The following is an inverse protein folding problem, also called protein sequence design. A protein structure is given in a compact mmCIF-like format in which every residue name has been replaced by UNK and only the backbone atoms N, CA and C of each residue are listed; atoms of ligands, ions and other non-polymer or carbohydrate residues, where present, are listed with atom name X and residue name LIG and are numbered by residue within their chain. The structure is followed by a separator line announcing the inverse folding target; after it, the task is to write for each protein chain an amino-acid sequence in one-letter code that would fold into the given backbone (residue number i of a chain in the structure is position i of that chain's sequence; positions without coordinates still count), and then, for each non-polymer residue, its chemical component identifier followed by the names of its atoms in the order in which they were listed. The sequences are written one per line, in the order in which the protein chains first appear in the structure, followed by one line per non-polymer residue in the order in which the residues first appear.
data_IF_712119786505
#
_entry.id   IF_712119786505
#
_cell.length_a   1.000
_cell.length_b   1.000
_cell.length_c   1.000
_cell.angle_alpha   90.00
_cell.angle_beta   90.00
_cell.angle_gamma   90.00
#
_symmetry.space_group_name_H-M   'P 1'
#
loop_
_entity.id
_entity.type
_entity.pdbx_description
1 polymer ?
#
# COMPACT_ATOMS: atom_id res chain seq x y z
N UNK A 1 -23.98 8.31 17.96
CA UNK A 1 -25.00 8.14 17.92
C UNK A 1 -25.25 6.32 17.21
N UNK A 2 -25.72 7.13 15.86
CA UNK A 2 -25.97 5.72 14.82
C UNK A 2 -25.49 4.59 14.70
N UNK A 3 -24.03 4.37 15.50
CA UNK A 3 -22.95 3.48 15.45
C UNK A 3 -23.40 2.91 16.71
N UNK A 4 -23.97 3.22 17.86
CA UNK A 4 -24.30 2.64 19.11
C UNK A 4 -25.72 2.05 18.91
N UNK A 5 -26.49 2.51 17.93
CA UNK A 5 -27.35 2.16 17.69
C UNK A 5 -27.90 0.90 16.54
N UNK A 6 -26.63 0.40 16.20
CA UNK A 6 -26.72 -0.76 15.25
C UNK A 6 -25.59 -1.59 16.33
N UNK A 7 -25.25 -1.37 16.92
CA UNK A 7 -24.54 -2.26 17.96
C UNK A 7 -25.96 -2.82 18.86
N UNK A 8 -26.75 -2.32 19.28
CA UNK A 8 -27.86 -2.20 19.92
C UNK A 8 -28.81 -2.91 18.99
N UNK A 9 -29.46 -2.64 18.03
CA UNK A 9 -29.96 -3.59 17.00
C UNK A 9 -29.07 -4.97 17.03
N UNK A 10 -27.91 -5.48 16.81
CA UNK A 10 -27.60 -6.66 16.82
C UNK A 10 -27.76 -7.46 17.78
N UNK A 11 -27.61 -7.04 18.73
CA UNK A 11 -27.29 -7.38 20.33
C UNK A 11 -28.66 -8.39 20.43
N UNK A 12 -29.61 -7.15 19.89
CA UNK A 12 -31.11 -7.40 20.34
C UNK A 12 -31.70 -8.66 19.01
N UNK A 13 -31.14 -8.81 17.75
CA UNK A 13 -31.60 -9.47 16.63
C UNK A 13 -30.36 -11.07 17.07
N UNK A 14 -29.54 -11.28 17.87
CA UNK A 14 -28.81 -12.04 18.56
C UNK A 14 -29.39 -12.96 19.79
N UNK A 15 -30.24 -12.28 20.46
CA UNK A 15 -31.08 -12.63 21.04
C UNK A 15 -32.33 -13.50 20.77
N UNK A 16 -32.77 -13.06 19.93
CA UNK A 16 -34.20 -13.11 19.73
C UNK A 16 -34.47 -14.51 18.58
N UNK A 17 -32.93 -14.90 17.76
CA UNK A 17 -32.87 -15.90 17.15
C UNK A 17 -33.35 -16.13 16.08
N UNK A 18 -35.21 -15.03 15.47
CA UNK A 18 -36.01 -15.27 14.12
C UNK A 18 -34.73 -15.42 12.69
N UNK A 19 -33.63 -14.51 12.73
CA UNK A 19 -33.29 -14.11 11.25
C UNK A 19 -31.64 -13.92 11.40
N UNK A 20 -31.03 -15.28 11.22
CA UNK A 20 -30.00 -15.33 10.89
C UNK A 20 -29.02 -14.47 10.00
N UNK A 21 -29.97 -14.07 8.90
CA UNK A 21 -29.30 -13.31 7.99
C UNK A 21 -29.40 -12.20 8.11
N UNK A 22 -30.52 -11.40 8.41
CA UNK A 22 -30.44 -9.99 8.69
C UNK A 22 -29.46 -9.67 10.09
N UNK A 23 -29.35 -10.36 11.00
CA UNK A 23 -27.77 -10.50 11.87
C UNK A 23 -26.39 -10.54 10.99
N UNK A 24 -26.00 -11.11 9.88
CA UNK A 24 -25.04 -11.25 9.07
C UNK A 24 -24.91 -9.92 8.34
N UNK A 25 -26.08 -9.71 7.95
CA UNK A 25 -26.44 -8.25 7.48
C UNK A 25 -26.07 -7.08 8.19
N UNK A 26 -26.44 -7.16 9.07
CA UNK A 26 -26.08 -5.78 9.90
C UNK A 26 -24.72 -5.89 11.12
N UNK A 27 -23.85 -6.95 11.01
CA UNK A 27 -23.01 -7.49 11.33
C UNK A 27 -21.80 -6.75 10.44
N UNK A 28 -22.05 -6.71 9.30
CA UNK A 28 -21.06 -6.62 8.35
C UNK A 28 -21.43 -5.09 8.34
N UNK A 29 -22.77 -4.61 8.16
CA UNK A 29 -21.93 -3.01 8.61
C UNK A 29 -21.88 -2.48 9.65
N UNK A 30 -21.53 -3.01 10.71
CA UNK A 30 -21.22 -2.95 11.99
C UNK A 30 -19.42 -3.03 12.24
N UNK A 31 -18.81 -4.18 11.36
CA UNK A 31 -17.80 -4.27 10.86
C UNK A 31 -17.06 -3.28 9.83
N UNK A 32 -17.95 -2.67 8.85
CA UNK A 32 -17.55 -1.46 8.13
C UNK A 32 -17.55 -0.60 8.80
N UNK A 33 -18.35 -0.02 9.60
CA UNK A 33 -18.44 1.24 10.86
C UNK A 33 -17.24 1.51 11.36
N UNK A 34 -16.55 0.26 12.23
CA UNK A 34 -15.49 -0.05 12.68
C UNK A 34 -14.23 -0.08 12.29
N UNK A 35 -14.06 -0.85 11.23
CA UNK A 35 -13.02 -0.59 10.10
C UNK A 35 -12.67 1.22 9.98
N UNK A 36 -14.14 1.46 9.52
CA UNK A 36 -13.91 3.21 8.66
C UNK A 36 -13.35 4.11 10.03
N UNK A 37 -14.14 3.94 11.30
CA UNK A 37 -13.96 4.87 12.17
C UNK A 37 -12.34 4.87 12.83
N UNK A 38 -12.07 3.40 12.88
CA UNK A 38 -10.36 3.24 13.51
C UNK A 38 -9.26 3.42 12.31
N UNK A 39 -9.52 3.66 11.15
CA UNK A 39 -8.27 3.83 10.28
C UNK A 39 -8.79 5.87 10.57
N UNK A 40 -10.13 6.54 10.32
CA UNK A 40 -9.99 7.43 10.75
C UNK A 40 -9.14 8.07 12.32
N UNK A 41 -9.52 7.56 13.16
CA UNK A 41 -8.57 7.59 14.36
C UNK A 41 -7.25 7.44 14.26
N UNK A 42 -6.79 6.10 13.53
CA UNK A 42 -5.55 5.93 13.48
C UNK A 42 -4.43 7.31 12.30
N UNK A 43 -5.28 7.67 11.46
CA UNK A 43 -4.67 8.68 10.56
C UNK A 43 -4.65 9.99 11.54
N UNK A 44 -5.89 10.15 12.61
CA UNK A 44 -5.59 11.52 13.08
C UNK A 44 -4.89 11.31 14.21
N UNK A 45 -4.48 10.04 15.05
CA UNK A 45 -3.23 9.77 16.10
C UNK A 45 -1.83 10.07 15.42
N UNK A 46 -1.97 9.68 14.03
CA UNK A 46 -0.40 9.30 13.35
C UNK A 46 -0.23 10.91 12.07
N UNK A 47 -1.11 11.48 12.34
CA UNK A 47 -1.07 12.64 11.54
C UNK A 47 0.27 13.13 11.86
N UNK A 48 0.84 13.78 12.62
CA UNK A 48 2.17 14.13 12.54
C UNK A 48 3.58 13.64 11.48
N UNK A 49 3.39 12.10 11.94
CA UNK A 49 3.93 11.32 11.57
C UNK A 49 3.95 11.31 9.96
N UNK A 50 2.83 11.27 9.56
CA UNK A 50 2.51 10.69 8.15
C UNK A 50 2.58 11.93 7.05
N UNK A 51 2.59 13.33 8.09
CA UNK A 51 2.89 14.73 7.47
C UNK A 51 4.61 14.30 7.03
N UNK A 52 4.99 14.23 7.94
CA UNK A 52 6.70 13.83 8.15
C UNK A 52 7.51 12.97 6.91
N UNK A 53 6.52 11.58 7.07
CA UNK A 53 6.50 10.57 5.66
C UNK A 53 6.23 11.39 4.32
N UNK A 54 4.96 12.15 4.12
CA UNK A 54 5.34 12.99 3.13
C UNK A 54 5.77 13.92 2.58
N UNK A 55 6.10 14.52 3.84
CA UNK A 55 7.61 15.31 3.43
C UNK A 55 8.75 15.04 2.78
N UNK A 56 9.17 13.78 3.89
CA UNK A 56 10.58 12.94 3.22
C UNK A 56 10.78 12.53 1.77
N UNK A 57 9.24 12.25 1.71
CA UNK A 57 8.75 11.28 0.23
C UNK A 57 9.11 12.56 -0.98
N UNK A 58 8.49 13.74 -0.51
CA UNK A 58 8.79 15.54 -1.14
C UNK A 58 10.15 15.87 -1.47
N UNK A 59 10.81 15.28 -0.21
CA UNK A 59 12.30 15.86 -0.55
C UNK A 59 13.10 14.63 -1.49
N UNK A 60 13.19 13.50 -1.73
CA UNK A 60 13.52 12.64 -2.62
C UNK A 60 12.12 12.91 -4.09
N UNK A 61 11.69 13.22 -4.79
CA UNK A 61 10.82 13.27 -5.55
C UNK A 61 11.85 14.20 -6.66
N UNK A 62 11.18 13.40 -8.01
CA UNK A 62 12.58 14.13 -8.82
C UNK A 62 12.07 15.39 -9.14
N UNK A 63 13.23 15.97 -9.75
CA UNK A 63 12.93 17.72 -10.16
C UNK A 63 12.17 17.74 -11.14
N UNK A 64 11.82 18.68 -11.40
CA UNK A 64 11.12 19.28 -12.63
C UNK A 64 11.65 19.31 -13.80
N UNK A 65 12.74 18.81 -13.50
CA UNK A 65 14.18 19.10 -14.68
C UNK A 65 13.54 17.81 -15.97
N UNK A 66 14.21 18.13 -17.25
CA UNK A 66 13.61 17.26 -18.30
C UNK A 66 14.07 15.78 -18.12
N UNK A 67 15.46 15.82 -17.68
CA UNK A 67 15.79 14.40 -17.87
C UNK A 67 15.19 13.87 -16.54
N UNK A 68 15.17 14.39 -15.67
CA UNK A 68 14.73 13.40 -14.30
C UNK A 68 13.05 12.47 -14.56
N UNK A 69 11.93 13.95 -14.99
CA UNK A 69 10.91 13.28 -16.07
C UNK A 69 11.05 11.99 -16.58
N UNK A 70 11.92 12.32 -17.65
CA UNK A 70 12.09 11.51 -18.79
C UNK A 70 12.75 9.84 -17.58
N UNK A 71 14.00 10.21 -17.28
CA UNK A 71 14.27 8.69 -16.02
C UNK A 71 13.33 8.19 -15.24
N UNK A 72 12.44 8.77 -14.51
CA UNK A 72 11.47 8.40 -13.96
C UNK A 72 10.50 8.54 -13.95
N UNK A 73 9.93 9.15 -15.33
CA UNK A 73 8.41 8.98 -15.87
C UNK A 73 7.61 9.32 -15.08
N UNK A 74 7.11 10.37 -14.24
CA UNK A 74 6.41 10.10 -12.41
C UNK A 74 4.75 10.63 -13.14
N UNK A 75 5.01 10.86 -14.45
CA UNK A 75 3.34 11.21 -15.38
C UNK A 75 3.10 9.88 -15.72
N UNK A 76 3.68 9.09 -15.90
CA UNK A 76 3.12 7.21 -16.06
C UNK A 76 2.73 7.13 -14.62
N UNK A 77 3.74 7.51 -13.47
CA UNK A 77 3.19 6.80 -12.23
C UNK A 77 2.05 7.42 -11.77
N UNK A 78 1.67 8.56 -12.00
CA UNK A 78 0.43 9.42 -11.04
C UNK A 78 -1.02 8.77 -12.50
N UNK A 79 -0.64 8.30 -13.22
CA UNK A 79 -1.81 7.89 -14.22
C UNK A 79 -2.37 6.54 -13.58
N UNK A 80 -0.91 5.91 -13.20
CA UNK A 80 -1.52 4.21 -12.85
C UNK A 80 -2.27 4.40 -11.68
N UNK A 81 -1.71 5.65 -10.31
CA UNK A 81 -2.05 5.87 -9.09
C UNK A 81 -3.79 6.89 -9.64
N UNK A 82 -3.57 7.49 -10.37
CA UNK A 82 -5.31 7.96 -10.46
C UNK A 82 -6.05 6.84 -11.20
N UNK A 83 -5.68 5.96 -11.94
CA UNK A 83 -6.27 4.74 -12.41
C UNK A 83 -6.88 3.73 -11.14
N UNK A 84 -5.94 3.62 -10.13
CA UNK A 84 -6.16 2.81 -9.21
C UNK A 84 -7.26 3.46 -7.66
N UNK A 85 -7.08 5.18 -7.41
CA UNK A 85 -7.87 5.22 -7.08
C UNK A 85 -8.89 6.17 -7.26
N UNK A 86 -9.50 5.88 -9.07
CA UNK A 86 -10.85 6.08 -9.60
C UNK A 86 -11.40 4.64 -9.76
N UNK A 87 -10.44 3.38 -9.77
CA UNK A 87 -11.16 2.45 -9.69
C UNK A 87 -11.94 1.96 -8.49
N UNK A 88 -11.10 2.37 -7.16
CA UNK A 88 -11.76 2.18 -6.17
C UNK A 88 -12.69 2.75 -5.09
N UNK A 89 -12.17 4.40 -5.82
CA UNK A 89 -13.12 5.24 -5.88
C UNK A 89 -14.83 5.25 -6.20
N UNK A 90 -14.93 4.70 -7.64
CA UNK A 90 -16.08 4.28 -8.57
C UNK A 90 -17.02 3.00 -7.47
N UNK A 91 -15.99 2.15 -7.57
CA UNK A 91 -16.61 0.92 -6.85
C UNK A 91 -17.44 1.26 -5.32
N UNK A 92 -16.32 2.07 -4.42
CA UNK A 92 -17.15 2.20 -3.11
C UNK A 92 -18.33 3.36 -3.57
N UNK A 93 -18.06 4.14 -4.73
CA UNK A 93 -19.16 5.08 -5.08
C UNK A 93 -20.65 4.33 -5.01
N UNK A 94 -20.40 3.22 -6.03
CA UNK A 94 -21.49 2.71 -6.30
C UNK A 94 -22.26 1.64 -5.41
N UNK A 95 -21.13 0.64 -4.20
CA UNK A 95 -21.69 0.31 -2.98
C UNK A 95 -22.83 1.25 -2.46
N UNK A 96 -22.06 2.19 -2.22
CA UNK A 96 -22.39 3.56 -0.85
C UNK A 96 -23.93 3.88 -1.77
N UNK A 97 -24.08 4.24 -3.30
CA UNK A 97 -25.30 4.61 -3.35
C UNK A 97 -26.59 3.32 -3.62
N UNK A 98 -26.03 2.20 -3.95
CA UNK A 98 -26.76 0.91 -3.98
C UNK A 98 -27.26 0.79 -2.42
N UNK A 99 -27.25 0.45 -1.22
CA UNK A 99 -27.51 0.99 -0.17
C UNK A 99 -28.27 2.44 -0.14
N UNK A 100 -27.89 3.39 -0.62
CA UNK A 100 -28.72 4.90 -0.13
C UNK A 100 -29.78 5.08 -0.74
N UNK A 101 -29.97 4.42 -2.14
CA UNK A 101 -31.00 4.52 -3.25
C UNK A 101 -31.67 3.45 -3.44
N UNK A 102 -31.52 2.56 -3.60
CA UNK A 102 -32.27 1.01 -3.59
C UNK A 102 -33.86 1.31 -2.22
N UNK A 103 -33.64 1.12 -1.40
CA UNK A 103 -34.72 1.27 -0.23
C UNK A 103 -35.72 2.26 -1.11
N UNK A 104 -35.40 3.22 -1.24
CA UNK A 104 -35.95 4.14 -1.48
C UNK A 104 -36.81 4.59 -2.87
N UNK A 105 -35.78 3.53 -3.93
CA UNK A 105 -36.43 3.26 -5.34
C UNK A 105 -37.32 2.19 -5.25
N UNK A 106 -36.98 1.18 -4.01
CA UNK A 106 -38.21 0.33 -3.99
C UNK A 106 -39.56 0.31 -3.33
N UNK A 107 -39.21 1.08 -2.23
CA UNK A 107 -40.09 1.67 -1.66
C UNK A 107 -41.05 2.69 -2.88
N UNK A 108 -40.47 3.85 -3.61
CA UNK A 108 -41.34 4.00 -4.49
C UNK A 108 -41.93 3.44 -5.76
N UNK A 109 -41.26 2.22 -5.87
CA UNK A 109 -42.24 1.43 -6.99
C UNK A 109 -43.17 0.37 -6.34
N UNK A 110 -43.22 0.06 -4.98
CA UNK A 110 -44.31 -0.85 -4.34
C UNK A 110 -45.44 0.28 -4.27
N UNK A 111 -45.01 1.45 -3.92
CA UNK A 111 -46.49 2.42 -3.09
C UNK A 111 -46.71 2.92 -4.73
N UNK A 112 -46.16 3.54 -5.67
CA UNK A 112 -47.05 4.16 -6.61
C UNK A 112 -46.92 3.64 -8.13
N UNK A 113 -45.91 2.69 -8.35
CA UNK A 113 -46.31 2.08 -9.68
C UNK A 113 -47.07 0.72 -9.29
N UNK A 114 -47.00 0.13 -8.39
CA UNK A 114 -47.51 -1.22 -8.20
C UNK A 114 -48.62 -1.24 -6.85
N UNK A 115 -48.67 0.21 -6.28
CA UNK A 115 -50.11 0.02 -5.51
C UNK A 115 -50.11 -0.96 -4.38
N UNK A 116 -49.15 -1.54 -4.23
CA UNK A 116 -48.99 -2.02 -3.16
C UNK A 116 -49.32 -2.12 -1.66
N UNK A 117 -50.84 -2.69 -0.91
CA UNK A 117 -51.29 -1.94 -0.26
C UNK A 117 -50.51 -2.10 1.59
N UNK A 118 -49.44 -2.73 1.47
CA UNK A 118 -48.68 -3.09 2.54
C UNK A 118 -46.68 -2.42 1.73
N UNK A 119 -46.91 -1.20 1.37
CA UNK A 119 -45.54 -1.41 1.10
C UNK A 119 -45.24 0.06 2.30
N UNK A 120 -44.03 -0.93 2.93
CA UNK A 120 -42.93 -0.28 3.69
C UNK A 120 -42.09 0.60 3.75
N UNK A 121 -41.76 1.91 4.48
CA UNK A 121 -40.71 2.36 4.44
C UNK A 121 -39.20 1.84 4.68
N UNK A 122 -38.43 1.37 4.18
CA UNK A 122 -37.00 0.95 4.73
C UNK A 122 -35.78 1.87 5.12
N UNK A 123 -35.18 1.35 6.06
CA UNK A 123 -33.91 1.98 6.39
C UNK A 123 -33.05 1.59 5.47
N UNK A 124 -31.94 2.32 4.99
CA UNK A 124 -30.86 1.96 4.23
C UNK A 124 -29.59 0.85 5.02
N UNK A 125 -29.64 0.83 6.42
CA UNK A 125 -28.47 0.18 6.99
C UNK A 125 -29.42 -0.81 7.93
N UNK A 126 -29.92 -0.59 8.92
CA UNK A 126 -30.64 -1.62 10.14
C UNK A 126 -31.86 -0.84 9.83
N UNK A 127 -32.92 -1.51 10.75
CA UNK A 127 -34.42 -1.11 11.30
C UNK A 127 -34.18 -1.03 12.33
N UNK A 128 -34.12 -1.37 13.18
CA UNK A 128 -33.78 -0.79 14.50
C UNK A 128 -33.86 0.31 15.35
N UNK A 129 -34.88 1.00 15.26
CA UNK A 129 -34.83 2.54 15.80
C UNK A 129 -35.81 2.29 17.32
N UNK A 130 -35.43 3.30 18.19
CA UNK A 130 -35.95 3.00 19.27
C UNK A 130 -37.25 4.37 19.25
N UNK A 131 -37.41 4.91 18.26
CA UNK A 131 -38.86 5.23 17.72
C UNK A 131 -39.77 4.85 16.38
N UNK A 132 -40.65 5.07 16.13
CA UNK A 132 -41.58 4.59 14.96
C UNK A 132 -40.99 5.82 13.91
N UNK A 133 -40.00 5.27 12.77
CA UNK A 133 -39.97 6.36 11.39
C UNK A 133 -40.96 5.82 10.94
N UNK A 134 -41.66 4.82 10.82
CA UNK A 134 -42.41 4.17 9.83
C UNK A 134 -43.97 5.28 9.66
N UNK A 135 -44.25 5.75 8.35
CA UNK A 135 -45.06 6.48 7.77
C UNK A 135 -45.26 8.55 8.60
N UNK A 136 -43.89 8.11 9.07
CA UNK A 136 -43.85 9.55 9.98
C UNK A 136 -42.90 10.13 9.12
N UNK A 137 -42.73 11.66 10.23
CA UNK A 137 -41.97 12.67 9.58
C UNK A 137 -40.37 12.49 9.58
N UNK A 138 -40.36 11.72 11.06
CA UNK A 138 -39.05 10.64 11.42
C UNK A 138 -38.40 10.12 10.56
N UNK A 139 -38.66 9.63 9.41
CA UNK A 139 -38.22 8.95 8.69
C UNK A 139 -37.19 9.35 8.05
N UNK A 140 -36.91 10.98 7.56
CA UNK A 140 -36.18 11.55 6.67
C UNK A 140 -35.21 11.99 7.26
N UNK A 141 -35.21 12.50 8.46
CA UNK A 141 -33.80 13.04 9.22
C UNK A 141 -33.10 11.38 9.91
N UNK A 142 -34.05 10.96 10.28
CA UNK A 142 -33.51 9.29 10.16
C UNK A 142 -32.75 8.73 9.12
N UNK A 143 -33.43 8.39 8.24
CA UNK A 143 -32.76 8.35 6.80
C UNK A 143 -31.39 8.70 6.77
N UNK A 144 -31.39 10.43 6.47
CA UNK A 144 -30.39 11.26 6.55
C UNK A 144 -29.32 11.08 7.68
N UNK A 145 -29.91 10.87 9.11
CA UNK A 145 -28.81 10.12 9.80
C UNK A 145 -27.85 9.09 9.23
N UNK A 146 -28.55 7.94 8.85
CA UNK A 146 -28.18 6.78 8.85
C UNK A 146 -27.49 7.03 7.35
N UNK A 147 -27.74 7.70 6.41
CA UNK A 147 -26.67 7.96 5.32
C UNK A 147 -25.11 8.82 5.65
N UNK A 148 -25.33 9.65 6.27
CA UNK A 148 -24.43 10.49 6.24
C UNK A 148 -23.38 9.79 7.41
N UNK A 149 -23.84 8.72 8.43
CA UNK A 149 -22.99 7.83 9.04
C UNK A 149 -22.54 6.66 7.85
N UNK A 150 -23.06 6.31 7.21
CA UNK A 150 -22.56 5.36 6.11
C UNK A 150 -21.45 6.00 5.29
N UNK A 151 -21.48 7.40 4.63
CA UNK A 151 -20.63 8.27 4.26
C UNK A 151 -19.56 8.44 4.80
N UNK A 152 -19.45 8.81 5.69
CA UNK A 152 -18.33 8.86 6.64
C UNK A 152 -17.25 7.74 7.30
N UNK A 153 -18.64 6.71 6.97
CA UNK A 153 -17.07 5.42 7.41
C UNK A 153 -16.91 4.65 5.98
N UNK A 154 -17.52 5.04 5.05
CA UNK A 154 -17.37 4.81 3.78
C UNK A 154 -15.65 5.79 3.23
N UNK A 155 -16.09 6.94 3.52
CA UNK A 155 -14.86 8.10 2.80
C UNK A 155 -13.61 7.51 3.95
N UNK A 156 -14.13 7.37 5.19
CA UNK A 156 -12.76 6.86 6.46
C UNK A 156 -11.83 5.82 5.85
N UNK A 157 -12.59 4.54 5.44
CA UNK A 157 -12.15 3.60 4.76
C UNK A 157 -11.39 3.68 3.78
N UNK A 158 -11.85 4.46 2.67
CA UNK A 158 -11.15 4.66 1.30
C UNK A 158 -10.19 5.54 1.46
N UNK A 159 -9.99 6.43 1.99
CA UNK A 159 -9.18 7.31 2.35
C UNK A 159 -7.85 7.03 2.91
N UNK A 160 -7.73 6.35 4.23
CA UNK A 160 -6.43 5.17 4.38
C UNK A 160 -6.00 4.45 3.52
N UNK A 161 -7.10 3.63 2.88
CA UNK A 161 -6.27 2.45 1.66
C UNK A 161 -5.58 3.42 0.22
N UNK A 162 -5.94 4.64 -0.42
CA UNK A 162 -5.71 5.65 -0.95
C UNK A 162 -4.66 6.05 -0.98
N UNK A 163 -4.25 6.22 0.30
CA UNK A 163 -2.69 7.31 0.88
C UNK A 163 -1.90 6.06 0.85
N UNK A 164 -2.41 5.03 1.57
CA UNK A 164 -1.02 3.84 1.48
C UNK A 164 -1.11 3.46 -0.06
N UNK A 165 -1.61 2.95 -1.29
CA UNK A 165 -1.41 2.62 -2.35
C UNK A 165 -0.36 4.21 -3.19
N UNK A 166 -0.91 5.53 -2.87
CA UNK A 166 0.40 6.35 -3.25
C UNK A 166 1.41 6.51 -2.74
N UNK A 167 1.47 6.09 -1.02
CA UNK A 167 2.55 5.88 -0.82
C UNK A 167 3.56 5.07 -1.73
N UNK A 168 3.06 3.84 -1.60
CA UNK A 168 3.76 2.24 -2.23
C UNK A 168 4.31 2.27 -3.78
N UNK A 169 3.31 3.41 -4.44
CA UNK A 169 3.63 3.46 -5.91
C UNK A 169 4.38 4.36 -5.85
N UNK A 170 4.79 5.53 -4.70
CA UNK A 170 5.70 6.27 -5.42
C UNK A 170 7.13 5.66 -4.82
N UNK A 171 7.05 4.66 -3.98
CA UNK A 171 8.57 3.77 -3.33
C UNK A 171 8.83 3.24 -4.64
N UNK A 172 7.70 2.88 -5.00
CA UNK A 172 8.23 1.84 -6.16
C UNK A 172 9.03 2.49 -7.43
N UNK A 173 8.15 3.20 -7.73
CA UNK A 173 8.97 4.47 -9.11
C UNK A 173 10.45 4.46 -8.75
N UNK A 174 10.59 4.60 -7.06
CA UNK A 174 12.30 5.02 -6.95
C UNK A 174 12.86 3.87 -6.89
N UNK A 175 12.38 2.76 -6.79
CA UNK A 175 12.85 1.20 -7.23
C UNK A 175 13.46 0.99 -8.75
N UNK A 176 12.28 1.36 -9.70
CA UNK A 176 12.31 1.22 -10.53
C UNK A 176 13.58 2.29 -11.39
N UNK A 177 13.98 3.25 -10.87
CA UNK A 177 15.18 4.09 -11.00
C UNK A 177 15.89 3.73 -10.81
N UNK A 178 16.37 2.94 -9.43
CA UNK A 178 17.34 2.31 -8.79
C UNK A 178 17.72 0.81 -9.79
N UNK A 179 17.29 0.35 -9.74
CA UNK A 179 17.37 -1.13 -11.10
C UNK A 179 17.84 0.13 -12.15
N UNK A 180 17.13 0.54 -12.88
CA UNK A 180 18.24 1.15 -13.94
C UNK A 180 19.35 1.97 -13.81
N UNK A 181 19.42 2.34 -12.92
CA UNK A 181 21.01 2.73 -12.66
C UNK A 181 21.84 1.69 -12.61
N UNK A 182 21.44 0.39 -11.71
CA UNK A 182 22.29 -1.10 -11.62
C UNK A 182 22.22 -1.18 -13.07
N UNK A 183 21.45 -1.56 -13.87
CA UNK A 183 21.37 -1.71 -15.45
C UNK A 183 23.04 -1.31 -16.13
N UNK A 184 22.58 0.33 -16.26
CA UNK A 184 23.42 1.05 -17.18
C UNK A 184 25.16 0.65 -16.15
N UNK A 185 25.10 1.00 -14.77
CA UNK A 185 26.47 0.39 -14.40
C UNK A 185 27.14 -0.41 -14.70
N UNK A 186 26.10 -2.33 -14.90
CA UNK A 186 26.49 -3.23 -15.59
C UNK A 186 27.16 -3.09 -17.07
N UNK A 187 26.43 -2.39 -18.26
CA UNK A 187 26.50 -1.99 -19.06
C UNK A 187 28.26 -1.54 -19.34
N UNK A 188 28.66 -0.35 -18.45
CA UNK A 188 29.33 0.18 -18.46
C UNK A 188 30.73 -0.32 -17.76
N UNK A 189 30.61 -0.97 -16.68
CA UNK A 189 31.63 -1.52 -15.99
C UNK A 189 31.20 -2.96 -16.21
N UNK A 190 30.43 -3.77 -16.71
CA UNK A 190 30.21 -5.28 -16.60
C UNK A 190 31.65 -6.53 -17.21
N UNK A 191 32.16 -5.70 -18.71
CA UNK A 191 33.24 -5.77 -19.34
C UNK A 191 34.37 -5.42 -18.73
N UNK A 192 34.74 -4.34 -18.16
CA UNK A 192 35.86 -4.19 -17.19
C UNK A 192 36.16 -5.10 -16.36
N UNK A 193 34.84 -5.58 -15.53
CA UNK A 193 34.68 -6.18 -14.20
C UNK A 193 35.50 -7.43 -14.20
N UNK A 194 34.64 -8.22 -15.42
CA UNK A 194 34.99 -9.14 -16.09
C UNK A 194 36.51 -9.52 -16.17
N UNK A 195 37.06 -8.67 -17.14
CA UNK A 195 38.29 -9.03 -17.54
C UNK A 195 39.31 -8.91 -15.95
N UNK A 196 39.19 -7.45 -15.36
CA UNK A 196 39.71 -7.68 -14.03
C UNK A 196 39.44 -8.42 -13.13
N UNK A 197 39.11 -9.59 -12.83
CA UNK A 197 38.23 -10.57 -11.67
C UNK A 197 39.35 -11.51 -13.24
N UNK A 198 39.21 -12.09 -14.03
CA UNK A 198 39.84 -12.90 -14.47
C UNK A 198 41.28 -12.80 -14.58
N UNK A 199 42.12 -11.71 -14.80
CA UNK A 199 43.41 -11.23 -14.80
C UNK A 199 43.75 -11.20 -13.70
N UNK A 200 43.41 -10.93 -12.47
CA UNK A 200 43.18 -11.16 -10.68
C UNK A 200 43.36 -12.43 -10.28
N UNK A 201 42.65 -13.02 -11.04
CA UNK A 201 42.29 -14.57 -11.15
C UNK A 201 43.83 -15.54 -11.41
N UNK A 202 44.45 -15.10 -12.67
CA UNK A 202 45.05 -15.37 -13.39
C UNK A 202 46.85 -15.05 -12.46
N UNK A 203 46.49 -13.98 -12.00
CA UNK A 203 47.94 -13.20 -11.32
C UNK A 203 48.22 -14.07 -9.80
N UNK A 204 46.90 -14.05 -9.37
CA UNK A 204 47.01 -14.76 -8.41
C UNK A 204 47.65 -16.45 -8.25
N UNK A 205 46.66 -17.39 -9.34
CA UNK A 205 47.73 -18.46 -10.04
C UNK A 205 49.09 -17.87 -10.27
N UNK A 206 49.49 -17.17 -10.91
CA UNK A 206 50.75 -17.31 -11.53
C UNK A 206 52.01 -16.91 -10.18
N UNK A 207 51.65 -16.13 -9.70
CA UNK A 207 52.05 -15.33 -8.17
C UNK A 207 52.12 -16.25 -7.49
N UNK A 208 51.43 -16.91 -7.24
CA UNK A 208 51.08 -18.47 -5.94
C UNK A 208 52.11 -19.33 -6.32
N UNK A 209 52.11 -19.52 -7.66
CA UNK A 209 53.22 -20.98 -8.24
C UNK A 209 54.89 -20.35 -8.26
N UNK A 210 54.40 -18.77 -8.91
CA UNK A 210 55.83 -18.33 -8.19
C UNK A 210 56.58 -18.61 -6.88
N UNK A 211 55.93 -18.13 -6.26
CA UNK A 211 56.56 -18.26 -5.16
C UNK A 211 56.84 -19.62 -4.37
N UNK A 212 56.59 -20.93 -4.94
CA UNK A 212 56.73 -22.76 -4.58
C UNK A 212 58.07 -22.75 -5.22
N UNK A 213 58.51 -21.80 -6.02
CA UNK A 213 59.74 -22.69 -6.93
C UNK A 213 60.97 -21.86 -6.87
N UNK A 214 61.26 -20.29 -6.30
CA UNK A 214 62.47 -20.00 -6.17
C UNK A 214 62.13 -18.71 -5.11
N UNK A 215 63.31 -18.81 -4.16
CA UNK A 215 63.27 -17.85 -2.61
C UNK A 215 64.46 -17.22 -2.79
N UNK A 216 63.99 -15.80 -3.44
CA UNK A 216 65.23 -14.83 -3.40
C UNK A 216 64.42 -13.89 -2.33
N UNK A 217 64.93 -12.84 -1.57
CA UNK A 217 64.11 -12.16 -0.33
C UNK A 217 63.71 -10.89 -1.20
N UNK A 218 64.41 -10.61 -2.13
CA UNK A 218 63.81 -9.01 -2.69
C UNK A 218 63.10 -9.11 -3.67
N UNK A 219 62.56 -10.91 -4.44
CA UNK A 219 61.82 -10.80 -5.28
C UNK A 219 59.74 -11.58 -4.26
N UNK A 220 60.59 -12.07 -3.73
CA UNK A 220 59.54 -12.51 -2.42
C UNK A 220 58.62 -11.34 -2.08
N UNK A 221 59.60 -10.36 -1.81
CA UNK A 221 58.57 -9.44 -0.77
C UNK A 221 57.92 -8.85 -1.93
N UNK A 222 58.32 -8.32 -3.51
CA UNK A 222 57.27 -7.76 -4.47
C UNK A 222 55.97 -8.75 -4.67
N UNK A 223 56.55 -9.99 -4.59
CA UNK A 223 55.49 -11.00 -5.24
C UNK A 223 54.60 -11.09 -4.17
N UNK A 224 54.64 -11.36 -2.79
CA UNK A 224 53.85 -10.99 -1.64
C UNK A 224 53.03 -9.82 -2.07
N UNK A 225 53.56 -8.68 -1.95
CA UNK A 225 52.74 -7.14 -2.46
C UNK A 225 51.91 -7.47 -3.36
N UNK A 226 52.29 -7.77 -4.14
CA UNK A 226 51.12 -7.75 -5.27
C UNK A 226 50.14 -9.06 -5.13
N UNK A 227 50.66 -9.98 -4.48
CA UNK A 227 49.54 -10.88 -4.59
C UNK A 227 48.42 -10.35 -3.17
N UNK A 228 48.90 -9.60 -2.45
CA UNK A 228 47.90 -8.51 -1.68
C UNK A 228 47.20 -7.95 -2.38
N UNK A 229 48.03 -6.99 -2.84
CA UNK A 229 46.74 -5.81 -3.83
C UNK A 229 46.20 -6.71 -4.62
N UNK A 230 46.17 -7.43 -5.59
CA UNK A 230 45.10 -8.48 -6.23
C UNK A 230 43.87 -8.98 -5.22
N UNK A 231 44.41 -9.72 -3.97
CA UNK A 231 43.64 -10.09 -2.99
C UNK A 231 42.60 -9.00 -2.42
N UNK A 232 43.27 -8.11 -2.02
CA UNK A 232 42.67 -6.71 -2.13
C UNK A 232 40.89 -6.06 -2.77
N UNK A 233 41.90 -6.19 -4.43
CA UNK A 233 40.85 -6.16 -5.38
C UNK A 233 39.84 -7.03 -5.57
N UNK A 234 39.80 -8.13 -5.46
CA UNK A 234 38.79 -8.88 -5.51
C UNK A 234 37.42 -8.95 -4.35
N UNK A 235 38.21 -9.00 -3.19
CA UNK A 235 37.94 -8.51 -2.14
C UNK A 235 36.75 -7.28 -2.01
N UNK A 236 37.64 -6.38 -2.51
CA UNK A 236 36.65 -5.31 -2.25
C UNK A 236 35.66 -5.27 -3.27
N UNK A 237 35.54 -5.50 -4.45
CA UNK A 237 34.54 -5.41 -5.63
C UNK A 237 33.59 -6.74 -4.97
N UNK A 238 33.63 -7.95 -4.12
CA UNK A 238 33.07 -8.38 -3.96
C UNK A 238 31.71 -8.16 -2.70
N UNK A 239 32.90 -7.39 -1.86
CA UNK A 239 32.37 -7.17 -0.49
C UNK A 239 31.10 -5.79 -0.86
N UNK A 240 31.20 -4.92 -1.88
CA UNK A 240 30.13 -3.51 -2.43
C UNK A 240 29.20 -4.26 -2.75
N UNK A 241 29.45 -5.61 -3.61
CA UNK A 241 28.58 -6.03 -4.29
C UNK A 241 27.33 -7.04 -3.40
N UNK A 242 28.08 -7.71 -2.43
CA UNK A 242 26.99 -8.19 -1.63
C UNK A 242 26.54 -7.00 -0.53
N UNK A 243 27.28 -5.73 -0.42
CA UNK A 243 26.44 -5.09 0.62
C UNK A 243 25.13 -4.44 -0.30
N UNK A 244 25.18 -4.67 -1.75
CA UNK A 244 23.83 -3.53 -2.44
C UNK A 244 23.03 -4.85 -2.42
N UNK A 245 23.90 -6.28 -2.66
CA UNK A 245 22.16 -7.39 -2.86
C UNK A 245 22.00 -7.66 -1.61
N UNK A 246 22.47 -7.50 -0.70
CA UNK A 246 21.83 -7.19 0.98
C UNK A 246 20.79 -5.92 0.98
N UNK A 247 21.10 -4.83 1.13
CA UNK A 247 20.63 -4.05 0.75
C UNK A 247 19.11 -4.08 -0.36
N UNK A 248 19.51 -4.76 -1.39
CA UNK A 248 18.16 -5.22 -2.28
C UNK A 248 17.26 -5.80 -1.34
N UNK A 249 17.33 -6.75 -1.05
CA UNK A 249 17.26 -7.90 0.07
C UNK A 249 16.16 -7.38 1.25
N UNK A 250 17.12 -6.97 2.00
CA UNK A 250 16.44 -6.01 3.23
C UNK A 250 15.13 -4.97 2.94
N UNK A 251 15.14 -4.46 2.11
CA UNK A 251 14.10 -4.00 1.06
C UNK A 251 13.07 -4.90 1.32
N UNK A 252 12.90 -6.01 0.91
CA UNK A 252 11.94 -6.88 0.81
C UNK A 252 11.61 -7.42 2.12
N UNK A 253 12.30 -7.65 3.22
CA UNK A 253 12.30 -7.91 4.34
C UNK A 253 11.78 -6.67 5.47
N UNK A 254 12.10 -5.64 5.07
CA UNK A 254 11.70 -4.70 5.55
C UNK A 254 10.10 -4.21 5.33
N UNK A 255 9.78 -4.33 4.47
CA UNK A 255 8.40 -4.58 3.56
C UNK A 255 7.44 -5.58 4.49
N UNK A 256 7.99 -6.62 4.33
CA UNK A 256 7.52 -8.23 5.38
C UNK A 256 7.16 -7.68 6.80
N UNK A 257 8.37 -7.31 7.32
CA UNK A 257 8.32 -7.15 8.77
C UNK A 257 7.69 -5.60 9.57
N UNK A 258 7.05 -4.84 8.76
CA UNK A 258 5.99 -4.04 9.01
C UNK A 258 5.72 -4.95 9.77
N UNK A 259 4.63 -3.68 10.81
CA UNK A 259 3.35 -4.01 12.00
C UNK A 259 2.21 -3.87 10.78
N UNK A 260 2.03 -4.92 10.29
CA UNK A 260 1.04 -4.83 9.59
C UNK A 260 -0.73 -4.81 9.71
#
# INVERSE_FOLDING_TARGET
FSFFAEVAALIHMLREDENFLECCIVLSYVSFVVIGLSKIFAVMKQKPKMTALVNQLKTCFPSPSAKDQEEYAPKSWLKRCHMYTKGFGVLYTILYFAHALIPLFVYFVQRTLLQYPDAEQIMPFYQLEPWEFRNSWLFYPTYFHQSLAGYTATCGSIAGDLMIFAVVLQVIMHYERLAKVLDLMNEVFGVPLLLNFLASSLLVCLVGFQLTIAFNPEYFCKQVLLLTSALVEIYLLCYFSQMLMDASENVGFAVYDMDW
#
